data_IF_466080756415
#
_entry.id   IF_466080756415
#
_cell.length_a   1.000
_cell.length_b   1.000
_cell.length_c   1.000
_cell.angle_alpha   90.00
_cell.angle_beta   90.00
_cell.angle_gamma   90.00
#
_symmetry.space_group_name_H-M   'P 1'
#
loop_
_entity.id
_entity.type
_entity.pdbx_description
1 polymer ?
#
# COMPACT_ATOMS: atom_id res chain seq x y z
N UNK A 1 8.82 41.81 4.56
CA UNK A 1 9.22 40.35 4.02
C UNK A 1 8.24 39.70 4.56
N UNK A 2 7.68 39.67 3.57
CA UNK A 2 6.37 38.50 4.09
C UNK A 2 7.09 37.05 3.52
N UNK A 3 7.51 36.05 4.42
CA UNK A 3 7.73 35.32 4.37
C UNK A 3 6.18 34.01 3.89
N UNK A 4 6.49 33.27 2.81
CA UNK A 4 5.43 32.45 2.14
C UNK A 4 5.07 31.56 3.25
N UNK A 5 4.01 32.00 3.86
CA UNK A 5 2.84 31.26 4.44
C UNK A 5 2.10 29.96 4.09
N UNK A 6 2.52 30.19 2.44
CA UNK A 6 1.82 29.22 1.17
C UNK A 6 2.81 27.83 1.38
N UNK A 7 3.92 27.84 1.77
CA UNK A 7 4.68 26.61 1.55
C UNK A 7 4.87 26.01 3.06
N UNK A 8 4.47 26.57 3.81
CA UNK A 8 4.05 25.48 5.16
C UNK A 8 2.53 24.77 5.27
N UNK A 9 1.59 24.96 4.01
CA UNK A 9 0.79 23.82 4.03
C UNK A 9 0.94 22.99 3.24
N UNK A 10 1.72 23.23 2.20
CA UNK A 10 2.44 22.17 1.29
C UNK A 10 3.12 21.09 1.48
N UNK A 11 3.55 20.78 3.63
CA UNK A 11 4.63 20.29 3.60
C UNK A 11 4.20 18.71 4.36
N UNK A 12 3.25 17.74 4.08
CA UNK A 12 3.57 16.57 3.86
C UNK A 12 4.03 16.33 2.43
N UNK A 13 4.99 15.52 2.45
CA UNK A 13 5.39 15.12 1.17
C UNK A 13 4.73 13.37 1.01
N UNK A 14 4.28 13.48 -0.62
CA UNK A 14 3.29 12.35 -1.05
C UNK A 14 4.00 11.28 -0.34
N UNK A 15 5.14 11.26 0.17
CA UNK A 15 5.60 10.45 0.78
C UNK A 15 5.11 9.65 2.16
N UNK A 16 4.79 11.18 2.95
CA UNK A 16 4.87 10.92 4.43
C UNK A 16 2.91 10.73 4.44
N UNK A 17 2.28 10.85 3.46
CA UNK A 17 1.04 10.63 2.95
C UNK A 17 1.13 9.18 2.71
N UNK A 18 1.62 8.31 1.94
CA UNK A 18 1.28 7.37 1.54
C UNK A 18 1.87 6.26 2.74
N UNK A 19 2.86 6.96 3.91
CA UNK A 19 2.96 5.96 4.88
C UNK A 19 1.87 6.17 5.74
N UNK A 20 1.38 7.41 5.92
CA UNK A 20 0.21 7.21 7.13
C UNK A 20 -1.19 6.47 6.66
N UNK A 21 -1.26 6.47 5.26
CA UNK A 21 -2.22 5.63 4.54
C UNK A 21 -1.79 3.93 4.92
N UNK A 22 -0.44 3.83 4.49
CA UNK A 22 -0.14 2.20 5.17
C UNK A 22 -0.39 2.14 6.14
N UNK A 23 -0.09 3.09 7.24
CA UNK A 23 -0.61 2.91 9.05
C UNK A 23 -1.98 2.00 9.02
N UNK A 24 -2.47 2.86 8.01
CA UNK A 24 -4.14 3.20 8.15
C UNK A 24 -4.70 1.46 7.00
N UNK A 25 -4.02 0.81 6.36
CA UNK A 25 -4.49 0.36 5.68
C UNK A 25 -4.76 -1.16 6.17
N UNK A 26 -4.40 -1.63 7.10
CA UNK A 26 -4.73 -2.18 8.14
C UNK A 26 -6.43 -2.75 8.03
N UNK A 27 -7.00 -1.40 8.59
CA UNK A 27 -8.10 -0.90 9.14
C UNK A 27 -8.76 -0.66 7.84
N UNK A 28 -8.51 0.22 7.28
CA UNK A 28 -9.48 0.18 5.57
C UNK A 28 -9.32 -0.60 4.45
N UNK A 29 -8.10 -1.57 4.40
CA UNK A 29 -8.23 -2.60 3.85
C UNK A 29 -8.39 -3.92 4.35
N UNK A 30 -8.95 -4.26 5.60
CA UNK A 30 -9.33 -5.06 6.20
C UNK A 30 -9.71 -6.33 5.52
N UNK A 31 -9.34 -7.50 5.20
CA UNK A 31 -9.60 -8.62 4.47
C UNK A 31 -9.55 -8.38 3.34
N UNK A 32 -9.14 -7.33 2.53
CA UNK A 32 -8.70 -7.00 1.30
C UNK A 32 -7.54 -7.34 0.79
N UNK A 33 -7.53 -8.74 0.15
CA UNK A 33 -5.96 -9.37 -0.37
C UNK A 33 -5.73 -8.97 -1.62
N UNK A 34 -6.25 -8.44 -2.23
CA UNK A 34 -5.92 -8.51 -3.88
C UNK A 34 -5.68 -6.73 -4.40
N UNK A 35 -4.88 -6.84 -4.87
CA UNK A 35 -4.53 -5.78 -5.67
C UNK A 35 -4.90 -4.42 -5.74
N UNK A 36 -6.20 -5.54 -6.84
CA UNK A 36 -7.52 -4.13 -7.64
C UNK A 36 -8.29 -3.89 -6.63
N UNK A 37 -8.66 -4.31 -5.63
CA UNK A 37 -9.68 -4.14 -4.61
C UNK A 37 -8.68 -3.43 -3.66
N UNK A 38 -7.40 -3.12 -3.18
CA UNK A 38 -6.50 -2.56 -2.69
C UNK A 38 -6.28 -1.18 -3.36
N UNK A 39 -6.47 -0.89 -4.72
CA UNK A 39 -6.09 0.21 -5.47
C UNK A 39 -7.39 0.74 -5.53
N UNK A 40 -8.23 0.25 -5.55
CA UNK A 40 -9.65 0.89 -5.60
C UNK A 40 -10.20 1.46 -3.97
N UNK A 41 -9.76 0.84 -2.98
CA UNK A 41 -10.28 1.11 -1.77
C UNK A 41 -9.35 2.36 -1.44
N UNK A 42 -7.64 2.57 -1.72
CA UNK A 42 -6.78 3.63 -1.46
C UNK A 42 -7.39 4.53 -2.29
N UNK A 43 -7.68 4.84 -3.07
CA UNK A 43 -8.49 5.51 -4.13
C UNK A 43 -9.55 6.15 -4.39
N UNK A 44 -10.19 5.11 -2.98
CA UNK A 44 -11.74 6.44 -2.50
C UNK A 44 -11.43 7.09 -0.99
N UNK A 45 -10.37 6.06 -0.39
CA UNK A 45 -9.63 6.78 0.70
C UNK A 45 -8.78 8.28 0.45
N UNK A 46 -8.26 8.45 -0.51
CA UNK A 46 -7.88 9.64 -0.81
C UNK A 46 -8.74 10.78 -1.79
N UNK A 47 -9.84 9.81 -2.31
CA UNK A 47 -11.04 10.97 -2.57
C UNK A 47 -11.72 11.51 -1.35
N UNK A 48 -11.95 10.73 -0.47
CA UNK A 48 -12.49 11.22 1.07
C UNK A 48 -11.68 11.89 1.88
N UNK A 49 -11.01 11.64 2.13
CA UNK A 49 -9.81 12.48 3.08
C UNK A 49 -8.62 13.29 2.80
N UNK A 50 -8.84 13.07 1.32
CA UNK A 50 -7.19 14.43 0.96
C UNK A 50 -7.78 14.70 -0.71
N UNK A 51 -9.42 15.16 -0.58
CA UNK A 51 -10.37 15.90 -1.50
C UNK A 51 -9.45 17.23 -2.07
N UNK A 52 -8.36 18.14 -1.40
CA UNK A 52 -7.64 18.77 -1.44
C UNK A 52 -6.19 18.58 -2.77
N UNK A 53 -5.94 17.06 -2.53
CA UNK A 53 -5.03 17.16 -3.38
C UNK A 53 -5.18 16.77 -4.65
N UNK A 54 -4.25 17.37 -5.90
CA UNK A 54 -4.34 17.67 -7.36
C UNK A 54 -4.24 16.15 -7.65
N UNK A 55 -5.37 15.61 -8.88
CA UNK A 55 -5.33 14.60 -9.31
C UNK A 55 -4.08 13.72 -9.60
N UNK A 56 -2.41 14.53 -9.74
CA UNK A 56 -1.32 14.04 -10.28
C UNK A 56 -0.43 13.52 -8.91
N UNK A 57 -1.03 14.30 -7.35
CA UNK A 57 -0.38 14.11 -6.27
C UNK A 57 -0.94 12.71 -5.81
N UNK A 58 -2.59 12.92 -6.00
CA UNK A 58 -3.38 11.51 -5.86
C UNK A 58 -2.47 10.13 -6.54
N UNK A 59 -2.68 10.20 -7.65
CA UNK A 59 -2.18 9.20 -8.15
C UNK A 59 -0.69 8.48 -7.68
N UNK A 60 0.69 10.03 -7.44
CA UNK A 60 1.54 9.64 -6.94
C UNK A 60 1.53 9.29 -5.54
N UNK A 61 0.29 9.26 -4.27
CA UNK A 61 0.58 8.97 -3.23
C UNK A 61 -0.04 7.46 -3.34
N UNK A 62 -0.80 6.86 -4.75
CA UNK A 62 -1.51 5.94 -5.31
C UNK A 62 -0.65 4.69 -5.01
N UNK A 63 0.30 5.27 -6.21
CA UNK A 63 1.40 4.40 -6.49
C UNK A 63 2.61 3.94 -5.82
N UNK A 64 2.62 5.12 -4.54
CA UNK A 64 3.68 4.64 -3.74
C UNK A 64 2.94 4.05 -2.46
N UNK A 65 1.75 4.19 -2.35
CA UNK A 65 1.25 3.45 -1.44
C UNK A 65 1.53 1.93 -1.57
N UNK A 66 0.66 1.45 -3.12
CA UNK A 66 1.03 0.16 -3.27
C UNK A 66 2.53 -0.42 -3.80
N UNK A 67 3.29 0.03 -3.68
CA UNK A 67 4.13 -0.50 -3.65
C UNK A 67 4.74 -0.46 -2.34
N UNK A 68 4.76 0.02 -1.35
CA UNK A 68 4.85 0.02 -0.10
C UNK A 68 4.08 -1.32 0.26
N UNK A 69 2.96 -1.67 -0.03
CA UNK A 69 1.99 -2.88 0.14
C UNK A 69 2.52 -3.97 -0.22
N UNK A 70 3.06 -3.77 -1.26
CA UNK A 70 3.59 -4.68 -2.59
C UNK A 70 5.32 -5.37 -1.72
N UNK A 71 5.95 -4.80 -0.89
CA UNK A 71 7.36 -4.79 -0.27
C UNK A 71 6.89 -5.43 0.85
N UNK A 72 5.69 -5.11 1.71
CA UNK A 72 5.53 -5.45 2.90
C UNK A 72 5.25 -6.98 2.49
N UNK A 73 4.69 -7.28 1.93
CA UNK A 73 4.10 -8.55 1.64
C UNK A 73 2.96 -8.79 1.68
N UNK A 74 2.16 -7.88 1.89
CA UNK A 74 0.53 -7.43 2.18
C UNK A 74 -0.55 -8.49 1.05
N UNK A 75 -0.22 -8.25 -0.05
CA UNK A 75 -0.59 -9.49 -1.02
C UNK A 75 0.39 -10.89 -1.02
N UNK A 76 1.23 -11.16 -0.73
CA UNK A 76 2.13 -12.30 -0.70
C UNK A 76 1.25 -13.71 0.45
N UNK A 77 0.74 -13.15 1.53
CA UNK A 77 0.27 -13.55 2.46
C UNK A 77 -0.55 -14.86 1.72
N UNK A 78 -1.16 -15.02 0.65
CA UNK A 78 -1.50 -16.09 -0.20
C UNK A 78 -0.73 -16.85 -1.35
N UNK A 79 -0.12 -16.45 -1.30
CA UNK A 79 0.58 -16.75 -2.62
C UNK A 79 1.90 -18.37 -2.09
N UNK A 80 1.85 -17.77 -0.57
CA UNK A 80 2.95 -18.69 0.28
C UNK A 80 1.99 -20.10 0.71
N UNK A 81 0.56 -20.38 0.33
CA UNK A 81 0.19 -21.54 0.70
C UNK A 81 -0.12 -22.39 -0.29
N UNK A 82 0.67 -22.95 -1.09
CA UNK A 82 0.74 -23.97 -1.99
C UNK A 82 2.23 -24.35 -2.13
N UNK A 83 3.06 -24.13 -1.87
CA UNK A 83 4.55 -24.51 -2.06
C UNK A 83 5.24 -25.52 -0.85
N UNK A 84 4.36 -26.23 -0.06
CA UNK A 84 5.26 -27.36 0.79
C UNK A 84 4.62 -28.40 0.55
N UNK A 85 4.05 -29.42 -0.68
CA UNK A 85 3.92 -30.35 -0.49
C UNK A 85 4.43 -31.26 -1.78
N UNK A 86 5.43 -31.85 -0.86
CA UNK A 86 6.36 -33.09 -1.60
C UNK A 86 7.51 -32.94 -2.06
N UNK A 87 8.44 -33.46 -1.80
CA UNK A 87 9.13 -34.97 -2.55
C UNK A 87 10.20 -34.95 -1.62
N UNK A 88 10.09 -36.07 0.02
CA UNK A 88 11.23 -36.50 0.50
C UNK A 88 11.07 -37.93 -0.26
N UNK A 89 11.72 -37.96 -1.50
CA UNK A 89 12.40 -39.60 -1.61
C UNK A 89 13.07 -40.19 -0.74
N UNK A 90 13.08 -41.04 0.20
CA UNK A 90 13.61 -41.50 1.44
C UNK A 90 14.53 -42.67 0.09
N UNK A 91 15.50 -41.94 0.24
CA UNK A 91 16.19 -43.19 -0.51
C UNK A 91 16.66 -43.99 0.56
N UNK A 92 16.10 -45.53 0.96
CA UNK A 92 16.67 -46.33 1.51
C UNK A 92 17.06 -47.55 1.07
N UNK A 93 18.21 -47.87 0.00
CA UNK A 93 18.71 -48.91 -0.18
C UNK A 93 18.88 -50.22 0.89
N UNK A 94 18.75 -51.27 0.35
CA UNK A 94 18.68 -52.42 1.27
C UNK A 94 17.74 -53.59 1.39
#
# INVERSE_FOLDING_TARGET
>A
MLRSAFDYLSGMDTKSIANEICDQADDFLAGVRKRDEAKAGIAEYLTLHHRSLPPAEKKAVLDQTMRILENEGFFDADAGAEEDAGDFSEAKEQ
#
